data_IF_343575010876
#
_entry.id   IF_343575010876
#
_cell.length_a   1.000
_cell.length_b   1.000
_cell.length_c   1.000
_cell.angle_alpha   90.00
_cell.angle_beta   90.00
_cell.angle_gamma   90.00
#
_symmetry.space_group_name_H-M   'P 1'
#
loop_
_entity.id
_entity.type
_entity.pdbx_description
1 polymer ?
#
# COMPACT_ATOMS: atom_id res chain seq x y z
N UNK A 1 3.79 -10.79 3.60
CA UNK A 1 2.34 -10.45 5.05
C UNK A 1 2.26 -9.32 5.11
N UNK A 2 0.92 -8.76 5.72
CA UNK A 2 0.33 -7.63 5.97
C UNK A 2 1.38 -6.48 6.29
N UNK A 3 2.27 -6.74 7.30
CA UNK A 3 3.56 -5.66 6.96
C UNK A 3 4.45 -5.23 5.89
N UNK A 4 4.49 -6.07 5.66
CA UNK A 4 5.22 -6.01 3.97
C UNK A 4 4.96 -5.60 3.05
N UNK A 5 2.91 -6.08 2.68
CA UNK A 5 2.50 -5.15 2.09
C UNK A 5 2.10 -3.57 2.45
N UNK A 6 1.99 -3.25 3.59
CA UNK A 6 1.72 -1.83 3.53
C UNK A 6 3.14 -0.85 3.40
N UNK A 7 4.07 -1.50 3.90
CA UNK A 7 5.03 -0.72 3.93
C UNK A 7 5.56 -0.51 2.53
N UNK A 8 5.50 -1.48 1.87
CA UNK A 8 6.09 -1.78 0.69
C UNK A 8 4.88 -0.59 -0.47
N UNK A 9 3.90 -0.72 -0.15
CA UNK A 9 2.89 -0.20 -0.59
C UNK A 9 2.84 1.54 -0.95
N UNK A 10 3.36 1.93 0.67
CA UNK A 10 3.40 3.40 1.10
C UNK A 10 4.20 4.01 0.21
N UNK A 11 6.06 3.31 0.54
CA UNK A 11 7.25 3.56 -0.36
C UNK A 11 6.94 3.63 -1.61
N UNK A 12 6.05 2.79 -2.49
CA UNK A 12 5.92 2.72 -3.99
C UNK A 12 5.37 4.30 -4.22
N UNK A 13 4.03 4.48 -4.02
CA UNK A 13 3.54 5.48 -3.84
C UNK A 13 3.75 7.03 -3.37
N UNK A 14 4.34 6.59 -2.12
CA UNK A 14 4.94 8.08 -1.85
C UNK A 14 6.29 8.14 -1.93
N UNK A 15 7.14 7.80 -3.22
CA UNK A 15 8.25 7.73 -2.95
C UNK A 15 8.98 9.14 -2.51
N UNK A 16 9.82 9.53 -2.14
CA UNK A 16 10.35 10.67 -1.76
C UNK A 16 10.05 11.54 -0.93
N UNK A 17 9.16 11.48 -0.53
CA UNK A 17 7.91 11.99 0.51
C UNK A 17 8.35 11.39 2.15
N UNK A 18 8.62 12.04 2.89
CA UNK A 18 8.71 11.70 4.57
C UNK A 18 7.54 11.62 4.77
N UNK A 19 6.92 10.03 5.53
CA UNK A 19 5.75 9.89 5.71
C UNK A 19 5.59 11.34 7.72
N UNK A 20 4.79 11.78 7.56
CA UNK A 20 4.68 12.76 8.57
C UNK A 20 3.80 11.92 9.84
N UNK A 21 2.87 11.31 9.42
CA UNK A 21 1.69 10.74 10.54
C UNK A 21 1.69 9.09 9.94
N UNK A 22 1.98 8.08 10.88
CA UNK A 22 2.26 6.53 10.88
C UNK A 22 0.94 6.04 11.13
N UNK A 23 0.23 6.51 11.38
CA UNK A 23 -1.39 6.11 12.63
C UNK A 23 -2.54 5.59 11.11
N UNK A 24 -2.31 5.69 10.27
CA UNK A 24 -2.91 4.74 8.56
C UNK A 24 -2.41 4.09 9.51
N UNK A 25 -1.07 3.56 8.48
CA UNK A 25 -0.66 2.52 8.74
C UNK A 25 -0.64 1.29 9.86
N UNK A 26 -0.62 1.71 10.66
CA UNK A 26 -0.99 1.37 12.13
C UNK A 26 -2.48 0.61 12.24
N UNK A 27 -2.87 2.23 11.72
CA UNK A 27 -4.71 1.28 11.50
C UNK A 27 -4.75 0.04 10.60
N UNK A 28 -4.30 0.12 9.24
CA UNK A 28 -4.06 -0.72 8.52
C UNK A 28 -3.29 -2.27 8.94
N UNK A 29 -2.54 -2.22 9.67
CA UNK A 29 -1.75 -3.27 10.14
C UNK A 29 -3.24 -3.94 11.40
N UNK A 30 -3.63 -3.22 11.71
CA UNK A 30 -4.49 -3.84 12.98
C UNK A 30 -5.13 -4.26 12.23
N UNK A 31 -6.13 -3.63 11.15
CA UNK A 31 -7.17 -4.12 10.30
C UNK A 31 -7.01 -5.72 9.29
N UNK A 32 -5.64 -5.88 9.45
CA UNK A 32 -5.02 -7.08 8.64
C UNK A 32 -4.56 -8.01 9.60
N UNK A 33 -4.78 -7.76 10.79
CA UNK A 33 -4.49 -8.71 12.29
C UNK A 33 -3.04 -8.79 12.81
N UNK A 34 -2.03 -7.37 11.79
CA UNK A 34 -1.41 -7.66 12.61
C UNK A 34 -0.56 -6.31 13.31
N UNK A 35 -1.81 -5.98 14.60
CA UNK A 35 -1.46 -4.73 15.15
C UNK A 35 -0.41 -4.90 16.18
N UNK A 36 0.75 -4.00 16.17
CA UNK A 36 1.76 -4.15 17.02
C UNK A 36 1.34 -4.19 18.32
N UNK A 37 2.16 -5.06 18.88
CA UNK A 37 2.22 -5.70 20.59
C UNK A 37 0.91 -5.94 20.89
N UNK A 38 0.11 -6.77 19.51
CA UNK A 38 -0.96 -7.49 19.94
C UNK A 38 -0.94 -8.86 19.42
N UNK A 39 -0.16 -9.58 20.05
CA UNK A 39 0.30 -10.88 19.62
C UNK A 39 0.74 -11.62 21.42
N UNK A 40 0.09 -12.42 21.63
CA UNK A 40 0.09 -12.88 22.72
C UNK A 40 1.35 -13.82 23.43
N UNK A 41 2.12 -14.59 22.19
CA UNK A 41 3.41 -15.27 22.14
C UNK A 41 4.22 -14.33 21.72
N UNK A 42 5.76 -14.64 22.60
CA UNK A 42 6.63 -13.58 21.77
C UNK A 42 7.70 -13.93 20.57
N UNK A 43 6.68 -15.32 19.91
CA UNK A 43 7.67 -15.69 18.34
C UNK A 43 7.06 -14.54 17.61
N UNK A 44 6.27 -13.55 17.75
CA UNK A 44 5.44 -12.46 16.77
C UNK A 44 4.54 -13.07 15.80
N UNK A 45 4.08 -11.88 14.82
CA UNK A 45 3.14 -12.86 13.83
C UNK A 45 3.80 -13.66 12.43
N UNK A 46 3.17 -15.30 12.34
CA UNK A 46 3.23 -15.61 11.18
C UNK A 46 4.01 -15.20 10.02
N UNK A 47 5.08 -15.54 9.17
CA UNK A 47 5.58 -14.93 8.15
C UNK A 47 4.68 -15.59 7.02
N UNK A 48 4.28 -17.18 7.09
CA UNK A 48 3.57 -17.69 6.14
C UNK A 48 2.44 -17.06 5.61
N UNK A 49 2.22 -17.38 3.96
CA UNK A 49 1.14 -16.81 3.01
C UNK A 49 -0.44 -16.99 3.52
N UNK A 50 -0.82 -18.29 3.55
CA UNK A 50 -1.89 -19.01 4.12
C UNK A 50 -2.13 -18.47 5.54
N UNK A 51 -1.28 -17.89 6.36
CA UNK A 51 -1.88 -17.22 7.83
C UNK A 51 -2.88 -15.66 7.26
N UNK A 52 -2.17 -15.13 5.48
CA UNK A 52 -2.72 -13.98 5.58
C UNK A 52 -3.40 -13.80 3.74
N UNK A 53 -3.30 -14.61 2.85
CA UNK A 53 -4.24 -14.59 2.12
C UNK A 53 -5.39 -15.32 1.80
N UNK A 54 -6.10 -15.21 3.45
CA UNK A 54 -7.72 -15.24 3.49
C UNK A 54 -8.54 -14.19 2.45
N UNK A 55 -9.69 -14.99 1.77
CA UNK A 55 -10.61 -13.52 1.44
C UNK A 55 -11.24 -12.51 1.87
N UNK A 56 -10.93 -12.34 3.46
CA UNK A 56 -11.87 -11.22 3.98
C UNK A 56 -9.99 -10.35 4.02
N UNK A 57 -9.00 -11.23 4.16
CA UNK A 57 -7.55 -9.99 3.99
C UNK A 57 -7.66 -9.64 3.05
N UNK A 58 -7.72 -10.31 1.70
CA UNK A 58 -7.52 -9.76 0.17
C UNK A 58 -8.45 -8.80 0.39
N UNK A 59 -9.89 -8.92 0.44
CA UNK A 59 -10.91 -7.37 0.24
C UNK A 59 -10.07 -6.61 1.06
N UNK A 60 -9.59 -6.49 2.38
CA UNK A 60 -9.27 -5.38 3.13
C UNK A 60 -7.96 -5.05 2.66
N UNK A 61 -7.12 -5.94 1.71
CA UNK A 61 -5.59 -5.16 1.31
C UNK A 61 -6.41 -4.18 -0.21
N UNK A 62 -7.62 -4.22 -0.63
CA UNK A 62 -8.06 -3.55 -1.83
C UNK A 62 -8.74 -2.42 -1.20
N UNK A 63 -9.39 -2.10 0.62
CA UNK A 63 -9.69 -0.79 0.89
C UNK A 63 -8.49 0.03 1.08
N UNK A 64 -7.48 -1.20 1.39
CA UNK A 64 -5.94 0.05 1.75
C UNK A 64 -5.71 0.61 0.48
N UNK A 65 -5.56 -0.10 -0.67
CA UNK A 65 -4.87 0.04 -2.01
C UNK A 65 -5.07 1.51 -2.67
N UNK A 66 -6.70 1.08 -2.23
CA UNK A 66 -7.77 2.47 -2.70
C UNK A 66 -7.27 3.64 -2.12
N UNK A 67 -6.96 3.46 -0.35
CA UNK A 67 -6.65 4.58 0.40
C UNK A 67 -5.11 4.97 0.02
N UNK A 68 -4.62 4.31 -0.33
CA UNK A 68 -2.86 4.43 -0.25
C UNK A 68 -2.86 4.95 -1.80
N UNK A 69 -3.35 4.58 -2.93
CA UNK A 69 -3.25 4.80 -4.49
C UNK A 69 -4.38 5.89 -4.70
N UNK A 70 -5.04 6.34 -3.90
CA UNK A 70 -6.21 8.03 -4.13
C UNK A 70 -5.99 8.96 -4.08
N UNK A 71 -4.88 8.85 -3.14
CA UNK A 71 -4.08 10.36 -2.15
C UNK A 71 -3.12 9.50 -0.94
N UNK A 72 -2.91 10.80 -0.33
CA UNK A 72 -2.15 10.18 1.18
C UNK A 72 -2.97 9.64 2.30
N UNK A 73 -3.81 9.84 2.49
CA UNK A 73 -4.59 8.89 3.12
C UNK A 73 -4.46 9.53 4.65
N UNK A 74 -4.12 11.11 4.97
CA UNK A 74 -3.18 11.58 6.17
C UNK A 74 -1.93 11.24 6.47
N UNK A 75 -1.26 10.63 5.76
CA UNK A 75 -0.15 10.06 6.02
C UNK A 75 1.51 11.12 5.62
N UNK A 76 0.34 12.20 4.75
CA UNK A 76 1.55 13.50 4.92
C UNK A 76 0.96 14.85 5.71
N UNK A 77 -0.02 14.15 6.83
CA UNK A 77 -0.48 15.57 7.30
C UNK A 77 0.50 15.39 8.49
N UNK A 78 1.49 16.75 9.04
CA UNK A 78 1.86 16.64 10.00
C UNK A 78 0.95 16.81 11.55
N UNK A 79 1.44 16.08 12.23
CA UNK A 79 1.07 16.35 14.21
C UNK A 79 1.05 17.61 15.03
N UNK A 80 0.30 18.42 14.23
CA UNK A 80 0.32 19.96 14.26
C UNK A 80 -1.20 20.15 14.17
N UNK A 81 -1.70 21.37 15.21
CA UNK A 81 -3.34 21.52 15.11
C UNK A 81 -3.17 22.27 14.17
N UNK A 82 -4.44 22.20 13.45
CA UNK A 82 -5.07 22.74 12.34
C UNK A 82 -4.19 22.46 10.87
N UNK A 83 -2.84 21.29 10.92
CA UNK A 83 -2.80 20.90 10.25
C UNK A 83 -2.97 20.32 8.85
N UNK A 84 -2.71 20.65 7.41
CA UNK A 84 -3.80 20.39 6.49
C UNK A 84 -3.10 18.95 5.76
N UNK A 85 -3.59 18.17 5.13
CA UNK A 85 -2.95 17.03 4.31
C UNK A 85 -2.20 17.50 3.27
N UNK A 86 -0.85 17.35 2.75
CA UNK A 86 0.14 17.68 1.70
C UNK A 86 -0.53 16.73 0.53
N UNK A 87 -0.64 17.40 -0.76
CA UNK A 87 -0.97 16.73 -1.59
C UNK A 87 0.12 15.64 -1.97
N UNK A 88 -0.20 14.45 -2.11
CA UNK A 88 0.64 13.45 -2.32
C UNK A 88 1.35 13.64 -4.18
N UNK A 89 0.65 14.30 -4.76
CA UNK A 89 1.32 14.74 -5.74
C UNK A 89 1.40 16.03 -6.35
N UNK A 90 2.58 16.68 -7.02
CA UNK A 90 2.90 15.98 -8.46
C UNK A 90 4.55 15.65 -8.66
N UNK A 91 4.61 14.26 -8.07
CA UNK A 91 6.05 14.06 -8.87
C UNK A 91 5.72 13.36 -10.28
N UNK A 92 6.66 13.88 -11.40
CA UNK A 92 6.36 13.01 -12.52
C UNK A 92 6.76 11.09 -12.36
N UNK A 93 6.22 10.82 -13.04
CA UNK A 93 6.09 9.08 -13.07
C UNK A 93 7.60 8.71 -13.07
N UNK A 94 8.27 8.22 -11.99
CA UNK A 94 9.86 8.08 -12.12
C UNK A 94 9.89 6.85 -12.92
N UNK A 95 10.61 7.14 -13.95
CA UNK A 95 10.42 5.94 -14.84
C UNK A 95 11.15 4.56 -14.87
N UNK A 96 12.33 4.65 -14.04
CA UNK A 96 12.74 3.23 -14.33
C UNK A 96 12.31 2.21 -13.50
N UNK A 97 12.10 2.52 -11.95
CA UNK A 97 11.36 0.95 -11.36
C UNK A 97 10.02 1.03 -11.54
N UNK A 98 9.26 2.13 -12.18
CA UNK A 98 8.00 1.02 -12.69
C UNK A 98 8.26 0.18 -14.15
N UNK A 99 8.99 0.12 -14.73
CA UNK A 99 10.25 -0.47 -16.12
C UNK A 99 10.30 -1.73 -15.61
N UNK A 100 10.85 -1.63 -14.57
CA UNK A 100 11.60 -3.14 -13.89
C UNK A 100 10.44 -3.70 -13.05
N UNK A 101 9.71 -3.12 -12.77
CA UNK A 101 8.26 -3.70 -12.03
C UNK A 101 7.39 -4.25 -12.86
N UNK A 102 6.95 -3.39 -14.16
CA UNK A 102 5.92 -4.12 -15.61
C UNK A 102 6.59 -5.11 -16.21
N UNK A 103 7.94 -5.63 -15.69
CA UNK A 103 8.95 -7.18 -16.27
C UNK A 103 7.77 -7.72 -15.57
N UNK A 104 8.13 -7.81 -14.10
CA UNK A 104 7.44 -8.63 -13.50
C UNK A 104 5.87 -9.15 -13.46
N UNK A 105 5.44 -8.06 -14.00
CA UNK A 105 3.75 -8.45 -13.85
C UNK A 105 2.91 -9.24 -14.95
N UNK A 106 2.14 -9.81 -14.57
CA UNK A 106 1.53 -10.42 -15.06
C UNK A 106 0.66 -10.03 -16.93
N UNK A 107 -0.06 -10.13 -17.99
CA UNK A 107 -0.40 -10.13 -18.96
C UNK A 107 -1.14 -9.21 -18.67
N UNK A 108 -2.42 -10.14 -17.59
CA UNK A 108 -3.51 -9.15 -17.61
C UNK A 108 -3.52 -8.02 -16.50
N UNK A 109 -2.69 -8.16 -15.72
CA UNK A 109 -2.50 -6.85 -14.90
C UNK A 109 -1.43 -5.62 -15.54
N UNK A 110 -0.44 -5.99 -16.26
CA UNK A 110 -0.24 -4.84 -17.48
C UNK A 110 -1.74 -4.28 -18.22
N UNK A 111 -2.18 -5.23 -18.72
CA UNK A 111 -3.47 -4.79 -19.77
C UNK A 111 -4.72 -3.83 -18.94
N UNK A 112 -4.85 -3.89 -17.24
CA UNK A 112 -5.18 -3.02 -16.25
C UNK A 112 -5.07 -2.08 -16.02
N UNK A 113 -3.46 -2.17 -15.90
CA UNK A 113 -2.71 -0.40 -15.65
C UNK A 113 -2.99 0.02 -16.76
N UNK A 114 -2.94 -0.57 -18.45
CA UNK A 114 -2.73 0.23 -19.53
C UNK A 114 -3.85 1.17 -19.60
N UNK A 115 -4.96 0.71 -19.38
CA UNK A 115 -6.49 0.96 -19.33
C UNK A 115 -6.96 1.82 -17.71
N UNK A 116 -5.92 2.31 -16.93
CA UNK A 116 -6.07 3.63 -16.47
C UNK A 116 -6.44 4.78 -16.86
N UNK A 117 -7.09 5.32 -16.00
CA UNK A 117 -7.17 6.88 -16.66
C UNK A 117 -6.54 7.77 -16.03
N UNK A 118 -5.81 7.77 -14.82
CA UNK A 118 -5.21 8.51 -13.68
C UNK A 118 -4.17 7.92 -13.34
N UNK A 119 -2.81 8.78 -12.66
CA UNK A 119 -1.90 7.96 -11.83
C UNK A 119 -2.40 7.86 -10.72
N UNK A 120 -3.50 8.19 -9.69
CA UNK A 120 -4.20 7.18 -8.81
C UNK A 120 -4.71 6.57 -9.18
N UNK A 121 -5.74 6.07 -9.97
CA UNK A 121 -6.23 5.19 -10.61
C UNK A 121 -5.25 3.70 -11.00
N UNK A 122 -3.85 4.41 -11.43
CA UNK A 122 -2.96 3.47 -11.88
C UNK A 122 -1.93 2.66 -10.41
N UNK A 123 -2.11 3.87 -9.30
CA UNK A 123 -1.45 3.02 -8.43
C UNK A 123 -2.37 1.87 -7.56
N UNK A 124 -3.54 2.80 -7.45
CA UNK A 124 -4.52 1.72 -6.85
C UNK A 124 -4.78 0.50 -7.51
N UNK A 125 -4.76 0.32 -8.74
CA UNK A 125 -4.41 -1.11 -9.74
C UNK A 125 -3.66 -1.92 -9.53
N UNK A 126 -2.42 -1.10 -9.29
CA UNK A 126 -1.02 -1.74 -9.10
C UNK A 126 -0.63 -2.55 -7.96
N UNK A 127 -1.29 -1.57 -6.88
CA UNK A 127 -1.38 -2.13 -5.21
C UNK A 127 -2.64 -2.98 -4.97
N UNK A 128 -2.85 -3.23 -6.01
CA UNK A 128 -4.50 -4.21 -6.10
C UNK A 128 -4.35 -5.37 -6.80
N UNK A 129 -2.90 -5.64 -7.66
CA UNK A 129 -2.84 -6.85 -8.76
C UNK A 129 -2.32 -8.19 -7.52
N UNK A 130 -2.65 -9.30 -8.22
CA UNK A 130 -1.88 -10.65 -7.84
C UNK A 130 -1.03 -10.36 -6.97
N UNK A 131 0.51 -10.15 -8.35
CA UNK A 131 1.44 -9.88 -8.22
C UNK A 131 2.16 -8.80 -6.92
N UNK A 132 1.17 -7.99 -6.24
CA UNK A 132 1.75 -7.00 -5.49
C UNK A 132 1.23 -7.28 -4.16
N UNK A 133 0.25 -8.47 -3.86
CA UNK A 133 -0.54 -8.63 -3.25
C UNK A 133 -0.58 -10.18 -2.42
N UNK A 134 0.19 -11.23 -3.15
CA UNK A 134 0.38 -12.90 -3.02
C UNK A 134 2.37 -12.58 -3.05
N UNK A 135 2.99 -11.20 -2.90
CA UNK A 135 4.87 -11.08 -2.45
C UNK A 135 5.18 -11.52 -1.31
#
# INVERSE_FOLDING_TARGET
DPMHYVVSAVRLVHDGLPILNAAPMLGWLNRLGEAQYNRQTPDGYPMTEAAWSGSGQMGTRFEIARAIGGGSAGLLKADEPGAVDRAAFPQPPNPPYHRELAATLGERTRAALAAAASTQEWNVLLLASPEFMYR
#
